data_IF_434276188038
#
_entry.id   IF_434276188038
#
_cell.length_a   1.000
_cell.length_b   1.000
_cell.length_c   1.000
_cell.angle_alpha   90.00
_cell.angle_beta   90.00
_cell.angle_gamma   90.00
#
_symmetry.space_group_name_H-M   'P 1'
#
loop_
_entity.id
_entity.type
_entity.pdbx_description
1 polymer ?
#
# COMPACT_ATOMS: atom_id res chain seq x y z
N UNK A 1 -36.17 -7.01 -20.53
CA UNK A 1 -35.37 -5.52 -20.77
C UNK A 1 -34.00 -5.00 -19.47
N UNK A 2 -33.13 -5.43 -19.38
CA UNK A 2 -31.91 -5.20 -18.59
C UNK A 2 -31.02 -3.66 -18.89
N UNK A 3 -31.70 -2.48 -18.22
CA UNK A 3 -31.12 -1.11 -18.30
C UNK A 3 -30.19 -0.96 -17.32
N UNK A 4 -29.01 -1.70 -17.29
CA UNK A 4 -27.83 -1.74 -16.36
C UNK A 4 -26.35 -1.37 -16.88
N UNK A 5 -25.91 -0.14 -17.96
CA UNK A 5 -25.13 0.40 -18.11
C UNK A 5 -23.82 -0.24 -18.13
N UNK A 6 -23.21 -0.79 -19.54
CA UNK A 6 -22.00 -0.91 -19.65
C UNK A 6 -21.47 0.67 -20.29
N UNK A 7 -21.53 1.09 -19.73
CA UNK A 7 -21.01 2.60 -19.84
C UNK A 7 -19.46 2.96 -20.25
N UNK A 8 -19.42 3.03 -21.14
CA UNK A 8 -17.72 3.25 -21.35
C UNK A 8 -17.65 2.82 -23.02
N UNK A 9 -16.80 3.68 -24.23
CA UNK A 9 -16.26 3.23 -25.25
C UNK A 9 -15.43 2.09 -25.10
N UNK A 10 -15.95 0.96 -25.77
CA UNK A 10 -15.27 -0.08 -26.06
C UNK A 10 -14.18 0.21 -26.72
N UNK A 11 -13.35 0.60 -26.29
CA UNK A 11 -11.73 0.65 -27.11
C UNK A 11 -11.49 -0.80 -27.84
N UNK A 12 -11.29 -0.50 -29.24
CA UNK A 12 -10.36 -0.96 -30.54
C UNK A 12 -9.47 -2.23 -29.24
N UNK A 13 -8.96 -3.22 -29.86
CA UNK A 13 -8.35 -3.96 -29.88
C UNK A 13 -6.86 -3.59 -29.70
N UNK A 14 -6.49 -2.61 -30.42
CA UNK A 14 -5.39 -1.93 -30.82
C UNK A 14 -5.12 -0.65 -30.14
N UNK A 15 -6.13 0.16 -29.93
CA UNK A 15 -5.66 1.13 -28.93
C UNK A 15 -6.02 0.51 -27.08
N UNK A 16 -6.29 -0.86 -26.78
CA UNK A 16 -6.24 -1.70 -25.13
C UNK A 16 -4.47 -1.90 -25.60
N UNK A 17 -4.28 -2.00 -26.41
CA UNK A 17 -2.68 -3.03 -26.48
C UNK A 17 -1.38 -1.58 -26.27
N UNK A 18 -2.35 -0.22 -27.09
CA UNK A 18 -1.09 0.73 -26.75
C UNK A 18 -1.31 1.41 -25.55
N UNK A 19 -2.89 1.13 -25.00
CA UNK A 19 -2.78 1.80 -23.61
C UNK A 19 -1.81 0.62 -22.65
N UNK A 20 -2.01 0.23 -22.79
CA UNK A 20 -1.58 -1.72 -21.54
C UNK A 20 -0.04 -1.08 -22.04
N UNK A 21 0.58 -1.06 -23.11
CA UNK A 21 2.09 -0.25 -23.12
C UNK A 21 2.38 1.00 -22.50
N UNK A 22 1.57 1.95 -22.62
CA UNK A 22 1.52 3.38 -22.11
C UNK A 22 1.56 3.20 -20.64
N UNK A 23 0.98 2.51 -20.26
CA UNK A 23 0.89 2.04 -18.73
C UNK A 23 2.50 1.54 -18.25
N UNK A 24 2.32 0.61 -18.82
CA UNK A 24 3.72 -0.35 -18.53
C UNK A 24 4.84 0.64 -18.78
N UNK A 25 5.23 1.60 -19.56
CA UNK A 25 6.32 2.70 -19.27
C UNK A 25 6.23 3.53 -18.43
N UNK A 26 4.72 4.20 -17.88
CA UNK A 26 4.89 4.69 -16.99
C UNK A 26 4.92 4.01 -15.48
N UNK A 27 4.65 3.09 -15.23
CA UNK A 27 4.97 2.00 -14.19
C UNK A 27 6.64 2.12 -14.20
N UNK A 28 7.07 1.77 -15.22
CA UNK A 28 8.51 1.21 -14.80
C UNK A 28 9.61 2.78 -14.52
N UNK A 29 8.66 3.68 -15.53
CA UNK A 29 9.35 4.79 -14.82
C UNK A 29 9.35 5.22 -13.63
N UNK A 30 8.19 5.17 -13.16
CA UNK A 30 7.81 5.88 -11.02
C UNK A 30 8.44 4.34 -10.67
N UNK A 31 8.78 3.33 -11.08
CA UNK A 31 9.40 2.40 -10.20
C UNK A 31 11.13 2.79 -9.87
N UNK A 32 11.65 3.34 -11.02
CA UNK A 32 12.87 4.06 -11.26
C UNK A 32 13.31 4.85 -10.08
N UNK A 33 11.92 5.92 -10.25
CA UNK A 33 12.37 7.27 -9.39
C UNK A 33 12.01 6.51 -8.06
N UNK A 34 10.95 5.70 -7.75
CA UNK A 34 10.87 5.08 -6.28
C UNK A 34 11.99 4.22 -5.98
N UNK A 35 13.30 3.28 -6.78
CA UNK A 35 13.91 2.84 -5.91
C UNK A 35 15.48 3.94 -5.58
N UNK A 36 15.36 5.03 -6.90
CA UNK A 36 16.73 5.86 -6.50
C UNK A 36 16.30 6.91 -5.50
N UNK A 37 15.43 7.93 -5.90
CA UNK A 37 14.94 8.76 -5.01
C UNK A 37 14.34 8.89 -3.83
N UNK A 38 13.24 8.06 -3.67
CA UNK A 38 12.40 8.04 -2.70
C UNK A 38 12.95 7.29 -1.26
N UNK A 39 12.48 7.47 0.12
CA UNK A 39 12.70 6.62 0.88
C UNK A 39 12.09 5.85 1.13
N UNK A 40 12.19 4.50 2.26
CA UNK A 40 11.28 3.54 2.46
C UNK A 40 9.80 3.85 2.47
N UNK A 41 9.72 4.91 3.23
CA UNK A 41 8.32 5.59 4.16
C UNK A 41 8.22 6.54 3.54
N UNK A 42 7.68 7.33 2.35
CA UNK A 42 7.43 8.75 1.92
C UNK A 42 6.06 8.95 1.65
N UNK A 43 5.22 10.16 2.54
CA UNK A 43 4.13 10.69 2.25
C UNK A 43 4.25 11.45 1.04
N UNK A 44 2.76 10.82 0.26
CA UNK A 44 2.61 11.23 -1.32
C UNK A 44 1.25 12.17 -1.29
N UNK A 45 1.36 13.01 -2.08
CA UNK A 45 0.17 14.44 -1.86
C UNK A 45 -1.05 13.61 -2.73
N UNK A 46 -1.06 12.84 -4.03
CA UNK A 46 -2.23 12.49 -4.22
C UNK A 46 -2.46 10.42 -4.46
N UNK A 47 -3.22 9.69 -4.03
CA UNK A 47 -3.13 8.45 -4.69
C UNK A 47 -2.55 8.36 -6.01
N UNK A 48 -1.88 7.27 -6.46
CA UNK A 48 -1.46 6.65 -7.63
C UNK A 48 -2.65 5.94 -8.63
N UNK A 49 -3.26 5.47 -7.95
CA UNK A 49 -4.52 4.33 -8.40
C UNK A 49 -5.85 5.34 -7.14
N UNK A 50 -6.37 6.24 -8.14
CA UNK A 50 -7.70 6.85 -7.26
C UNK A 50 -8.75 5.78 -7.59
N UNK A 51 -8.88 5.08 -8.36
CA UNK A 51 -10.17 4.18 -8.22
C UNK A 51 -10.21 3.22 -6.91
N UNK A 52 -8.82 3.04 -6.94
CA UNK A 52 -8.63 1.70 -5.93
C UNK A 52 -8.59 2.45 -4.31
N UNK A 53 -8.05 3.46 -4.23
CA UNK A 53 -8.09 4.23 -3.07
C UNK A 53 -9.53 4.65 -2.37
N UNK A 54 -10.50 5.40 -3.67
CA UNK A 54 -11.85 5.33 -2.72
C UNK A 54 -12.52 4.36 -2.91
N UNK A 55 -12.21 3.20 -3.26
CA UNK A 55 -13.16 2.03 -2.96
C UNK A 55 -12.47 1.30 -1.29
N UNK A 56 -11.43 1.92 -0.92
CA UNK A 56 -10.78 1.60 0.30
C UNK A 56 -11.24 2.92 1.49
N UNK A 57 -12.09 4.06 0.95
CA UNK A 57 -12.48 4.92 1.78
C UNK A 57 -12.14 6.34 1.82
N UNK A 58 -10.59 6.26 1.05
CA UNK A 58 -10.20 7.67 0.33
C UNK A 58 -10.96 8.84 -0.17
N UNK A 59 -10.98 9.88 0.42
CA UNK A 59 -11.63 11.57 0.25
C UNK A 59 -10.79 12.36 0.53
N UNK A 60 -10.79 13.09 -0.66
CA UNK A 60 -9.51 14.15 -0.79
C UNK A 60 -9.95 15.25 0.80
N UNK A 61 -10.03 15.18 1.84
CA UNK A 61 -10.29 15.87 3.19
C UNK A 61 -9.08 16.27 3.31
N UNK A 62 -8.86 17.42 4.23
CA UNK A 62 -8.25 17.45 5.11
C UNK A 62 -7.83 16.56 6.36
N UNK A 63 -6.52 15.76 6.58
CA UNK A 63 -7.10 14.83 7.58
C UNK A 63 -6.59 13.70 7.04
N UNK A 64 -6.83 13.30 5.77
CA UNK A 64 -6.54 12.15 4.77
C UNK A 64 -5.06 11.84 4.38
N UNK A 65 -4.43 11.29 4.75
CA UNK A 65 -2.97 11.02 3.97
C UNK A 65 -2.28 9.66 3.79
N UNK A 66 -1.86 9.91 2.40
CA UNK A 66 -1.70 8.61 1.52
C UNK A 66 0.58 8.85 1.91
N UNK A 67 0.64 7.17 2.22
CA UNK A 67 1.99 7.06 2.40
C UNK A 67 2.21 6.15 1.49
N UNK A 68 2.74 5.87 0.90
CA UNK A 68 4.05 5.02 0.31
C UNK A 68 5.27 4.52 1.27
N UNK A 69 4.66 2.98 1.00
CA UNK A 69 5.71 2.15 1.69
C UNK A 69 6.00 1.26 1.02
N UNK A 70 7.94 1.24 1.26
CA UNK A 70 8.71 -0.28 1.15
C UNK A 70 8.58 -1.53 1.21
N UNK A 71 8.45 -2.75 0.92
CA UNK A 71 8.70 -3.93 1.52
C UNK A 71 9.72 -4.67 0.67
N UNK A 72 10.48 -5.39 1.37
CA UNK A 72 11.45 -6.59 0.86
C UNK A 72 10.51 -7.54 0.35
N UNK A 73 10.75 -8.04 -0.53
CA UNK A 73 10.56 -9.57 -1.17
C UNK A 73 11.49 -11.01 -0.26
N UNK A 74 10.79 -11.77 -0.12
CA UNK A 74 11.19 -13.15 0.23
C UNK A 74 11.21 -13.74 1.45
N UNK A 75 11.93 -14.56 2.41
CA UNK A 75 11.47 -14.81 3.64
C UNK A 75 12.08 -13.78 4.55
N UNK A 76 12.00 -14.61 5.69
CA UNK A 76 12.92 -13.77 6.90
C UNK A 76 13.74 -14.64 7.64
N UNK A 77 14.88 -14.17 7.63
CA UNK A 77 15.94 -15.10 8.71
C UNK A 77 15.73 -14.94 9.87
N UNK A 78 16.18 -15.73 10.72
CA UNK A 78 16.14 -15.98 12.03
C UNK A 78 17.43 -15.20 12.73
N UNK A 79 17.90 -14.34 13.41
CA UNK A 79 19.05 -15.06 14.54
C UNK A 79 19.31 -16.07 14.51
N UNK A 80 20.74 -16.37 14.37
CA UNK A 80 21.84 -17.60 15.00
C UNK A 80 21.52 -17.56 16.20
N UNK A 81 21.26 -18.95 16.98
CA UNK A 81 21.73 -18.95 18.17
C UNK A 81 22.86 -19.09 18.67
N UNK A 82 23.19 -18.43 19.88
CA UNK A 82 24.19 -18.20 20.68
C UNK A 82 24.78 -19.83 21.49
N UNK A 83 24.25 -20.26 21.85
CA UNK A 83 24.20 -21.42 22.52
C UNK A 83 23.20 -22.90 22.25
N UNK A 84 24.01 -23.59 22.47
CA UNK A 84 23.61 -25.62 22.29
C UNK A 84 22.15 -25.30 22.36
N UNK A 85 21.34 -25.84 20.90
CA UNK A 85 20.17 -26.43 20.95
C UNK A 85 20.01 -27.34 20.19
N UNK A 86 18.50 -28.08 20.46
CA UNK A 86 18.72 -29.30 19.53
C UNK A 86 18.89 -28.98 18.21
N UNK A 87 19.12 -29.74 17.00
CA UNK A 87 19.41 -29.94 15.96
C UNK A 87 18.11 -29.41 15.32
N UNK A 88 16.73 -29.81 15.16
CA UNK A 88 15.59 -29.19 14.38
C UNK A 88 15.33 -27.20 15.14
N UNK A 89 15.93 -26.77 15.93
CA UNK A 89 16.03 -25.56 16.81
C UNK A 89 17.19 -24.61 15.52
N UNK A 90 17.99 -25.41 14.81
CA UNK A 90 18.93 -24.46 14.67
C UNK A 90 18.96 -23.98 13.46
N UNK A 91 17.49 -24.16 12.66
CA UNK A 91 17.44 -23.91 11.48
C UNK A 91 17.10 -21.91 11.37
N UNK A 92 17.98 -21.61 10.32
CA UNK A 92 17.66 -20.07 10.09
C UNK A 92 17.35 -19.26 8.96
N UNK A 93 17.30 -20.06 7.42
CA UNK A 93 17.11 -19.45 6.94
C UNK A 93 15.96 -19.55 5.90
N UNK A 94 14.92 -20.66 5.85
CA UNK A 94 13.82 -20.77 5.20
C UNK A 94 12.77 -20.83 6.12
N UNK A 95 12.59 -19.31 6.70
CA UNK A 95 11.29 -19.08 7.23
C UNK A 95 10.34 -17.89 6.35
N UNK A 96 9.33 -18.45 6.55
CA UNK A 96 8.09 -16.96 6.10
C UNK A 96 7.51 -16.46 7.14
N UNK A 97 7.63 -15.12 6.84
CA UNK A 97 6.67 -14.27 8.15
C UNK A 97 5.22 -14.41 8.09
N UNK A 98 4.66 -14.93 9.32
CA UNK A 98 3.62 -14.98 9.59
C UNK A 98 3.00 -13.88 8.94
N UNK A 99 3.44 -12.43 9.54
CA UNK A 99 2.35 -11.79 8.50
C UNK A 99 2.69 -11.52 7.13
N UNK A 100 0.94 -11.07 6.48
CA UNK A 100 1.28 -10.36 5.35
C UNK A 100 2.53 -9.23 4.60
N UNK A 101 2.59 -8.93 3.89
CA UNK A 101 3.67 -7.91 3.46
C UNK A 101 2.65 -6.54 3.58
N UNK A 102 1.56 -6.90 2.85
CA UNK A 102 0.58 -5.88 3.31
C UNK A 102 0.17 -5.19 4.96
N UNK A 103 -0.19 -6.48 5.46
CA UNK A 103 0.00 -5.83 7.01
C UNK A 103 1.39 -5.28 7.32
N UNK A 104 2.44 -5.78 7.30
CA UNK A 104 3.62 -5.24 7.48
C UNK A 104 4.16 -3.54 7.25
N UNK A 105 3.47 -3.46 5.62
CA UNK A 105 3.73 -1.90 5.19
C UNK A 105 2.57 -1.70 6.32
N UNK A 106 1.35 -1.48 6.49
CA UNK A 106 0.35 -0.85 7.24
C UNK A 106 1.15 -0.65 8.87
N UNK A 107 1.46 -1.36 9.79
CA UNK A 107 2.70 -1.51 10.53
C UNK A 107 3.69 -0.66 10.81
N UNK A 108 4.51 -0.69 9.31
CA UNK A 108 5.79 0.49 9.70
C UNK A 108 5.20 2.13 9.26
N UNK A 109 3.86 2.06 8.86
CA UNK A 109 3.17 3.56 8.74
C UNK A 109 2.76 4.21 9.50
N UNK A 110 2.19 3.24 10.04
CA UNK A 110 1.27 3.56 11.63
C UNK A 110 2.65 3.79 12.62
N UNK A 111 3.47 2.94 12.78
CA UNK A 111 4.81 3.34 13.32
C UNK A 111 5.32 4.42 12.87
N UNK A 112 5.50 4.97 11.95
CA UNK A 112 5.84 6.30 11.80
C UNK A 112 5.34 7.33 11.70
N UNK A 113 4.12 7.30 12.00
CA UNK A 113 3.18 8.38 11.90
C UNK A 113 1.98 8.13 13.24
N UNK A 114 2.26 7.92 14.30
CA UNK A 114 1.50 7.61 15.61
C UNK A 114 0.24 8.49 15.60
N UNK A 115 0.45 9.41 15.13
CA UNK A 115 -1.13 10.40 15.86
C UNK A 115 -1.89 9.93 14.39
N UNK A 116 -1.68 9.29 13.57
CA UNK A 116 -2.66 8.82 12.45
C UNK A 116 -2.83 7.20 12.72
N UNK A 117 -4.29 7.10 12.37
CA UNK A 117 -4.74 5.85 11.91
C UNK A 117 -4.72 4.83 10.81
N UNK A 118 -4.71 3.76 10.56
CA UNK A 118 -4.69 3.34 9.07
C UNK A 118 -5.79 2.84 9.02
N UNK A 119 -6.75 3.30 7.49
CA UNK A 119 -7.65 2.69 7.10
C UNK A 119 -7.61 1.56 6.20
N UNK A 120 -6.56 1.62 5.40
CA UNK A 120 -6.35 0.40 4.76
C UNK A 120 -5.03 0.33 3.70
N UNK A 121 -4.89 -0.35 2.73
CA UNK A 121 -3.82 -0.69 1.64
C UNK A 121 -3.93 -1.25 0.46
N UNK A 122 -3.21 -0.52 -0.21
CA UNK A 122 -3.35 -1.13 -1.81
C UNK A 122 -2.19 -1.95 -2.53
N UNK A 123 -1.48 -2.26 -3.43
CA UNK A 123 -0.12 -2.62 -3.82
C UNK A 123 -0.02 -1.17 -4.86
N UNK A 124 1.13 -0.84 -5.61
CA UNK A 124 1.10 -0.13 -6.22
C UNK A 124 2.19 -0.12 -7.51
N UNK A 125 2.91 -1.03 -6.99
CA UNK A 125 4.30 -1.39 -8.07
C UNK A 125 4.93 -2.87 -7.49
N UNK A 126 5.59 -2.93 -7.95
CA UNK A 126 6.29 -4.67 -7.68
C UNK A 126 7.91 -4.56 -8.54
N UNK A 127 9.23 -4.79 -7.97
CA UNK A 127 10.10 -5.05 -8.17
C UNK A 127 10.87 -6.66 -7.72
N UNK A 128 11.66 -6.81 -8.59
CA UNK A 128 12.49 -8.34 -8.22
C UNK A 128 12.55 -8.47 -6.55
N UNK A 129 12.69 -7.03 -5.81
CA UNK A 129 13.56 -7.28 -4.42
C UNK A 129 12.46 -6.59 -3.73
N UNK A 130 11.57 -6.13 -4.16
CA UNK A 130 10.67 -4.68 -3.32
C UNK A 130 8.98 -4.89 -4.37
N UNK A 131 8.56 -4.36 -2.71
CA UNK A 131 6.98 -4.41 -3.39
C UNK A 131 6.38 -3.47 -2.48
N UNK A 132 5.80 -2.63 -3.17
CA UNK A 132 5.24 -0.76 -2.77
C UNK A 132 3.78 -1.05 -2.88
N UNK A 133 3.33 -0.54 -1.70
CA UNK A 133 2.20 -0.51 -0.97
C UNK A 133 1.97 1.40 -0.73
N UNK A 134 0.80 1.55 -0.96
CA UNK A 134 -0.05 3.15 -0.80
C UNK A 134 -0.70 2.84 0.14
N UNK A 135 -0.75 3.51 1.26
CA UNK A 135 -1.07 2.51 3.17
C UNK A 135 -2.12 4.29 2.73
N UNK A 136 -3.37 4.31 2.93
CA UNK A 136 -4.12 5.51 3.38
C UNK A 136 -4.57 5.28 4.74
N UNK A 137 -3.85 6.53 5.47
CA UNK A 137 -4.11 6.90 6.75
C UNK A 137 -4.83 8.13 7.05
N UNK A 138 -5.37 8.11 8.27
CA UNK A 138 -6.75 9.44 8.67
C UNK A 138 -6.05 9.95 10.10
N UNK A 139 -6.27 11.19 10.24
CA UNK A 139 -6.13 12.08 11.49
C UNK A 139 -7.15 12.28 12.17
N UNK A 140 -7.39 11.22 12.73
CA UNK A 140 -8.72 10.96 13.88
C UNK A 140 -9.46 12.63 14.48
N UNK A 141 -8.26 13.32 14.93
CA UNK A 141 -8.72 14.62 16.07
C UNK A 141 -8.62 16.08 15.01
N UNK A 142 -8.59 15.48 13.76
CA UNK A 142 -8.90 16.78 12.71
C UNK A 142 -10.48 16.71 12.64
N UNK A 143 -10.93 18.05 12.90
CA UNK A 143 -12.52 18.64 12.50
C UNK A 143 -13.10 18.25 11.34
N UNK A 144 -12.35 18.24 10.11
CA UNK A 144 -13.13 17.63 8.70
C UNK A 144 -13.25 16.14 9.11
N UNK A 145 -12.60 15.26 9.39
CA UNK A 145 -12.70 13.98 10.14
C UNK A 145 -13.69 13.98 11.38
N UNK A 146 -13.86 14.47 12.18
CA UNK A 146 -15.00 13.92 13.20
C UNK A 146 -16.10 14.72 12.58
N UNK A 147 -16.43 15.45 11.97
CA UNK A 147 -17.51 15.80 11.34
C UNK A 147 -18.29 14.70 10.15
N UNK A 148 -17.64 13.60 9.38
CA UNK A 148 -17.89 13.06 8.85
C UNK A 148 -18.27 11.56 9.56
N UNK A 149 -19.78 11.30 9.56
CA UNK A 149 -19.99 10.06 9.84
C UNK A 149 -19.50 8.31 9.23
N UNK A 150 -18.89 8.70 8.48
CA UNK A 150 -18.10 7.58 7.45
C UNK A 150 -16.95 7.22 8.57
N UNK A 151 -16.29 8.39 9.27
CA UNK A 151 -15.11 7.84 10.14
C UNK A 151 -15.65 8.03 11.69
N UNK A 152 -16.59 7.81 11.94
CA UNK A 152 -17.37 7.90 13.54
C UNK A 152 -16.69 7.08 14.37
N UNK A 153 -16.60 5.81 13.64
CA UNK A 153 -16.39 4.60 14.67
C UNK A 153 -14.48 5.02 14.86
N UNK A 154 -13.36 5.90 14.01
CA UNK A 154 -12.27 5.94 14.54
C UNK A 154 -11.89 7.32 15.41
N UNK A 155 -12.60 7.75 15.73
CA UNK A 155 -12.88 9.31 16.38
C UNK A 155 -13.62 8.91 17.74
N UNK A 156 -14.38 7.91 17.98
CA UNK A 156 -14.98 7.88 19.42
C UNK A 156 -13.84 7.13 20.34
N UNK A 157 -13.23 8.07 20.94
CA UNK A 157 -12.33 8.27 21.72
C UNK A 157 -12.45 9.50 23.09
#
# INVERSE_FOLDING_TARGET
MSILGRWGPKLSPESKEEYKRALKEVRKSRLIIWRRRERSITRIWRPTDIATARRLGYSAKQGMVVVRVRVPKGGRRKPRPRSGRRQKHLGVVKYTPAKSRRLIAEERAARKYPNLEVLGSYIVGEDGQHEWYEVIMVDPDHPRIKSDNRFEWLTTG
#
